data_IF_526084507398
#
_entry.id   IF_526084507398
#
_cell.length_a   1.000
_cell.length_b   1.000
_cell.length_c   1.000
_cell.angle_alpha   90.00
_cell.angle_beta   90.00
_cell.angle_gamma   90.00
#
_symmetry.space_group_name_H-M   'P 1'
#
loop_
_entity.id
_entity.type
_entity.pdbx_description
1 polymer ?
#
# COMPACT_ATOMS: atom_id res chain seq x y z
N UNK A 1 -16.04 -28.96 -6.64
CA UNK A 1 -15.10 -29.92 -5.53
C UNK A 1 -13.89 -29.77 -5.52
N UNK A 2 -13.19 -29.94 -6.72
CA UNK A 2 -11.70 -29.92 -5.94
C UNK A 2 -11.89 -28.73 -5.07
N UNK A 3 -11.99 -26.98 -5.86
CA UNK A 3 -11.85 -25.88 -5.28
C UNK A 3 -12.33 -25.93 -4.32
N UNK A 4 -13.38 -26.98 -3.52
CA UNK A 4 -13.93 -26.50 -2.08
C UNK A 4 -13.01 -27.80 -1.06
N UNK A 5 -12.34 -28.78 -1.63
CA UNK A 5 -11.12 -29.10 -1.12
C UNK A 5 -9.49 -29.03 -0.80
N UNK A 6 -9.62 -27.96 -1.66
CA UNK A 6 -8.45 -26.75 -1.69
C UNK A 6 -8.59 -25.85 -0.44
N UNK A 7 -10.21 -25.18 -0.56
CA UNK A 7 -9.80 -24.29 0.45
C UNK A 7 -9.97 -25.11 1.46
N UNK A 8 -10.85 -26.25 1.41
CA UNK A 8 -10.65 -26.85 3.40
C UNK A 8 -9.38 -27.16 3.60
N UNK A 9 -7.87 -27.52 2.70
CA UNK A 9 -7.17 -27.90 3.23
C UNK A 9 -6.01 -26.92 3.58
N UNK A 10 -6.42 -25.81 2.62
CA UNK A 10 -5.42 -24.55 2.94
C UNK A 10 -6.11 -23.74 4.06
N UNK A 11 -7.40 -24.00 4.44
CA UNK A 11 -7.68 -23.31 6.10
C UNK A 11 -7.54 -24.03 7.10
N UNK A 12 -7.31 -25.39 7.07
CA UNK A 12 -6.62 -26.33 8.17
C UNK A 12 -5.60 -26.15 8.26
N UNK A 13 -4.73 -25.48 6.94
CA UNK A 13 -3.34 -25.49 6.99
C UNK A 13 -3.23 -24.39 8.06
N UNK A 14 -3.34 -23.42 7.39
CA UNK A 14 -3.44 -21.86 8.22
C UNK A 14 -4.03 -21.84 9.41
N UNK A 15 -4.87 -22.60 10.15
CA UNK A 15 -5.05 -22.73 11.72
C UNK A 15 -4.62 -23.99 12.50
N UNK A 16 -3.32 -24.54 11.91
CA UNK A 16 -2.33 -25.23 12.75
C UNK A 16 -0.94 -24.14 12.45
N UNK A 17 -0.74 -23.40 12.04
CA UNK A 17 0.45 -22.11 12.15
C UNK A 17 0.88 -21.92 13.63
N UNK A 18 1.50 -23.08 14.42
CA UNK A 18 1.61 -23.10 15.18
C UNK A 18 3.09 -22.15 15.39
N UNK A 19 3.73 -22.11 14.35
CA UNK A 19 5.60 -21.73 14.48
C UNK A 19 5.54 -19.75 14.32
N UNK A 20 6.23 -19.37 14.71
CA UNK A 20 6.73 -17.94 14.16
C UNK A 20 7.13 -17.68 13.40
N UNK A 21 8.08 -18.87 12.51
CA UNK A 21 8.25 -18.73 11.23
C UNK A 21 7.38 -18.47 10.41
N UNK A 22 5.85 -19.26 10.59
CA UNK A 22 4.93 -19.26 9.50
C UNK A 22 4.08 -17.99 9.54
N UNK A 23 4.68 -17.29 10.30
CA UNK A 23 3.71 -16.14 10.26
C UNK A 23 4.90 -14.93 10.08
N UNK A 24 5.59 -15.14 10.09
CA UNK A 24 7.07 -14.24 9.50
C UNK A 24 6.76 -13.79 8.06
N UNK A 25 6.84 -15.77 7.87
CA UNK A 25 7.05 -15.95 6.04
C UNK A 25 5.36 -15.45 5.73
N UNK A 26 4.30 -15.34 6.18
CA UNK A 26 3.19 -14.97 5.92
C UNK A 26 2.86 -13.43 5.53
N UNK A 27 4.06 -12.75 7.07
CA UNK A 27 4.08 -11.36 7.03
C UNK A 27 4.61 -10.76 5.81
N UNK A 28 5.79 -11.42 5.53
CA UNK A 28 6.75 -11.19 4.56
C UNK A 28 6.71 -11.04 3.11
N UNK A 29 5.54 -12.59 2.62
CA UNK A 29 4.68 -12.41 1.74
C UNK A 29 3.77 -11.12 1.56
N UNK A 30 2.93 -10.85 2.54
CA UNK A 30 1.65 -9.51 2.03
C UNK A 30 3.13 -8.19 2.08
N UNK A 31 3.92 -8.43 2.81
CA UNK A 31 4.94 -7.16 2.60
C UNK A 31 5.78 -6.74 1.12
N UNK A 32 6.22 -8.03 0.63
CA UNK A 32 6.68 -8.10 -0.96
C UNK A 32 5.73 -7.72 -2.12
N UNK A 33 4.90 -8.60 -1.83
CA UNK A 33 3.48 -8.59 -2.25
C UNK A 33 3.11 -6.89 -2.80
N UNK A 34 2.96 -6.33 -1.57
CA UNK A 34 2.44 -5.06 -1.86
C UNK A 34 3.49 -4.08 -2.11
N UNK A 35 4.74 -3.93 -2.27
CA UNK A 35 5.91 -3.57 -2.07
C UNK A 35 5.94 -3.40 -3.69
N UNK A 36 6.31 -4.84 -3.98
CA UNK A 36 6.45 -5.07 -5.45
C UNK A 36 5.67 -4.63 -6.48
N UNK A 37 4.00 -4.69 -5.96
CA UNK A 37 3.20 -4.26 -7.06
C UNK A 37 3.16 -3.00 -6.85
N UNK A 38 2.93 -2.31 -5.43
CA UNK A 38 2.76 -0.46 -5.81
C UNK A 38 4.04 0.18 -6.12
N UNK A 39 5.06 -0.42 -6.63
CA UNK A 39 6.19 -0.07 -7.36
C UNK A 39 6.13 0.30 -8.68
N UNK A 40 5.64 -1.44 -8.72
CA UNK A 40 5.30 -1.54 -10.72
C UNK A 40 3.79 -0.64 -11.17
N UNK A 41 2.87 -0.49 -10.47
CA UNK A 41 2.13 0.56 -10.58
C UNK A 41 2.27 1.72 -10.62
N UNK A 42 3.15 2.66 -9.92
CA UNK A 42 4.00 3.97 -9.94
C UNK A 42 4.26 3.90 -11.14
N UNK A 43 5.41 2.87 -11.28
CA UNK A 43 6.35 3.29 -12.43
C UNK A 43 5.72 3.44 -14.00
N UNK A 44 4.52 2.40 -13.82
CA UNK A 44 3.20 2.26 -15.44
C UNK A 44 2.58 3.75 -15.36
N UNK A 45 2.18 4.12 -13.99
CA UNK A 45 1.61 5.52 -14.03
C UNK A 45 2.37 6.33 -14.62
N UNK A 46 3.76 6.60 -13.88
CA UNK A 46 4.87 7.85 -14.25
C UNK A 46 4.67 7.78 -15.61
N UNK A 47 4.56 6.77 -16.86
CA UNK A 47 5.37 6.66 -18.35
C UNK A 47 3.89 7.24 -18.87
N UNK A 48 2.56 6.47 -18.07
CA UNK A 48 1.75 7.46 -19.05
C UNK A 48 1.41 8.98 -19.01
N UNK A 49 1.23 9.30 -17.46
CA UNK A 49 1.13 10.60 -17.35
C UNK A 49 2.09 11.96 -17.77
N UNK A 50 3.17 10.74 -17.91
CA UNK A 50 4.41 11.81 -18.75
C UNK A 50 4.07 12.09 -20.45
N UNK A 51 3.59 11.24 -20.65
CA UNK A 51 3.43 11.15 -22.46
C UNK A 51 1.94 12.33 -22.35
N UNK A 52 0.83 11.72 -21.26
CA UNK A 52 -0.22 12.80 -21.43
C UNK A 52 0.07 14.44 -21.17
N UNK A 53 1.15 14.79 -20.31
CA UNK A 53 1.33 15.90 -19.91
C UNK A 53 2.00 16.68 -21.32
N UNK A 54 2.28 16.41 -22.00
CA UNK A 54 2.50 17.10 -23.33
C UNK A 54 1.40 17.18 -24.32
N UNK A 55 0.46 16.47 -24.04
CA UNK A 55 -1.01 16.78 -24.79
C UNK A 55 -1.42 18.20 -24.20
N UNK A 56 -1.35 17.92 -22.48
CA UNK A 56 -1.93 18.66 -21.93
C UNK A 56 -1.66 19.95 -22.24
N UNK A 57 -0.15 20.29 -22.30
CA UNK A 57 0.46 21.56 -22.32
C UNK A 57 -0.04 22.33 -23.73
N UNK A 58 -0.46 21.60 -25.06
CA UNK A 58 -1.18 21.96 -26.41
C UNK A 58 -1.96 22.22 -25.98
N UNK A 59 -3.09 21.67 -25.46
CA UNK A 59 -4.33 21.90 -25.12
C UNK A 59 -4.72 23.24 -24.29
N UNK A 60 -3.72 23.26 -23.29
CA UNK A 60 -4.01 24.02 -22.37
C UNK A 60 -3.47 25.50 -23.11
N UNK A 61 -2.59 25.87 -24.37
CA UNK A 61 -2.12 26.93 -24.76
C UNK A 61 -2.46 27.29 -25.90
N UNK A 62 -3.91 26.20 -26.12
CA UNK A 62 -4.69 26.53 -27.16
C UNK A 62 -6.07 27.22 -26.28
N UNK A 63 -6.27 26.70 -25.18
CA UNK A 63 -6.96 27.53 -24.22
C UNK A 63 -8.26 26.39 -24.28
N UNK A 64 -8.34 25.24 -24.42
CA UNK A 64 -9.86 24.45 -24.03
C UNK A 64 -9.64 23.77 -23.18
N UNK A 65 -9.23 23.50 -22.38
CA UNK A 65 -9.42 23.66 -20.48
C UNK A 65 -8.16 23.81 -19.58
N UNK A 66 -8.82 24.02 -18.41
CA UNK A 66 -8.19 24.48 -17.19
C UNK A 66 -7.55 23.29 -16.35
N UNK A 67 -6.30 23.71 -15.21
CA UNK A 67 -5.33 22.03 -14.89
C UNK A 67 -6.18 21.82 -13.87
N UNK A 68 -7.45 22.16 -13.54
CA UNK A 68 -8.16 21.82 -12.27
C UNK A 68 -9.07 20.34 -12.79
N UNK A 69 -9.73 21.04 -13.64
CA UNK A 69 -10.61 19.81 -14.14
C UNK A 69 -9.68 18.45 -14.58
N UNK A 70 -8.57 18.99 -15.41
CA UNK A 70 -7.59 18.18 -15.93
C UNK A 70 -7.39 16.77 -14.64
N UNK A 71 -6.61 17.50 -13.46
CA UNK A 71 -6.46 17.17 -12.43
C UNK A 71 -7.42 15.97 -11.67
N UNK A 72 -8.84 16.45 -11.90
CA UNK A 72 -9.53 15.24 -11.26
C UNK A 72 -10.24 14.12 -11.92
N UNK A 73 -10.21 14.63 -13.51
CA UNK A 73 -10.62 13.56 -14.48
C UNK A 73 -9.70 12.45 -14.90
N UNK A 74 -7.99 13.15 -14.38
CA UNK A 74 -7.28 12.15 -14.35
C UNK A 74 -7.39 11.11 -13.24
N UNK A 75 -7.59 11.54 -11.76
CA UNK A 75 -7.61 11.21 -10.96
C UNK A 75 -8.69 10.33 -10.98
N UNK A 76 -10.03 10.58 -11.46
CA UNK A 76 -11.26 9.78 -11.51
C UNK A 76 -10.89 8.05 -12.26
N UNK A 77 -10.17 8.71 -13.97
CA UNK A 77 -9.85 7.65 -14.26
C UNK A 77 -8.71 6.36 -13.99
N UNK A 78 -7.90 6.97 -13.23
CA UNK A 78 -6.86 5.91 -12.38
C UNK A 78 -7.41 5.53 -11.24
N UNK A 79 -8.48 5.99 -10.59
CA UNK A 79 -9.63 5.67 -9.71
C UNK A 79 -9.97 4.19 -10.21
N UNK A 80 -10.44 4.30 -10.79
CA UNK A 80 -11.64 3.12 -11.49
C UNK A 80 -10.69 1.74 -12.00
N UNK A 81 -9.48 2.69 -13.04
CA UNK A 81 -8.78 1.52 -13.20
C UNK A 81 -7.89 0.53 -12.37
N UNK A 82 -7.41 1.56 -11.01
CA UNK A 82 -6.72 0.60 -9.88
C UNK A 82 -8.04 0.04 -9.17
N UNK A 83 -9.31 0.44 -8.64
CA UNK A 83 -10.20 -0.10 -8.37
C UNK A 83 -10.37 -1.49 -8.94
N UNK A 84 -10.07 -1.83 -10.41
CA UNK A 84 -10.72 -3.07 -11.22
C UNK A 84 -9.76 -3.81 -11.28
N UNK A 85 -8.64 -3.41 -11.17
CA UNK A 85 -7.30 -4.23 -10.80
C UNK A 85 -6.77 -4.74 -9.37
N UNK A 86 -6.94 -3.83 -8.74
CA UNK A 86 -7.00 -4.38 -7.04
C UNK A 86 -8.22 -5.16 -6.42
N UNK A 87 -9.05 -4.89 -7.08
CA UNK A 87 -10.22 -6.46 -6.59
C UNK A 87 -9.94 -7.81 -7.10
N UNK A 88 -9.43 -7.90 -8.96
CA UNK A 88 -8.58 -9.30 -9.01
C UNK A 88 -7.93 -9.65 -8.47
N UNK A 89 -6.68 -8.46 -8.26
CA UNK A 89 -5.47 -8.62 -7.31
C UNK A 89 -6.15 -9.42 -5.92
N UNK A 90 -6.78 -8.32 -4.96
CA UNK A 90 -7.09 -8.91 -3.94
C UNK A 90 -8.21 -10.62 -3.85
N UNK A 91 -8.44 -10.70 -4.47
CA UNK A 91 -9.07 -11.98 -5.05
C UNK A 91 -8.42 -13.00 -5.04
N UNK A 92 -7.32 -13.17 -5.95
CA UNK A 92 -6.25 -13.60 -6.44
C UNK A 92 -5.20 -14.36 -4.87
N UNK A 93 -4.70 -12.71 -4.05
CA UNK A 93 -4.00 -13.33 -2.88
C UNK A 93 -4.51 -13.80 -1.95
N UNK A 94 -5.67 -13.38 -1.47
CA UNK A 94 -6.75 -14.07 -0.21
C UNK A 94 -6.74 -15.85 -0.56
N UNK A 95 -7.04 -16.42 -1.93
CA UNK A 95 -6.86 -17.03 -2.29
C UNK A 95 -5.87 -18.26 -2.26
N UNK A 96 -4.35 -17.29 -2.81
CA UNK A 96 -3.44 -17.62 -2.68
C UNK A 96 -2.84 -17.92 -1.55
N UNK A 97 -3.14 -17.21 -0.36
CA UNK A 97 -2.68 -17.10 0.96
C UNK A 97 -3.50 -17.86 1.85
N UNK A 98 -4.76 -18.24 1.73
CA UNK A 98 -5.74 -19.74 2.15
C UNK A 98 -6.13 -18.47 3.25
N UNK A 99 -6.68 -17.33 3.26
CA UNK A 99 -7.61 -17.00 4.27
C UNK A 99 -8.81 -17.15 4.86
N UNK A 100 -9.14 -17.02 5.92
CA UNK A 100 -10.55 -17.87 6.07
C UNK A 100 -11.41 -16.60 5.48
N UNK A 101 -12.80 -17.19 4.40
CA UNK A 101 -13.53 -16.61 3.97
C UNK A 101 -14.46 -16.01 4.66
N UNK A 102 -14.27 -15.02 5.11
CA UNK A 102 -15.33 -14.29 5.85
C UNK A 102 -15.45 -12.76 5.17
N UNK A 103 -16.64 -12.55 5.04
CA UNK A 103 -16.90 -11.21 4.33
C UNK A 103 -16.40 -10.17 4.57
N UNK A 104 -16.28 -9.22 5.74
CA UNK A 104 -15.80 -8.63 7.04
C UNK A 104 -14.45 -8.26 6.34
N UNK A 105 -13.59 -9.58 6.51
CA UNK A 105 -11.58 -10.14 6.72
C UNK A 105 -11.87 -9.48 5.24
N UNK A 106 -12.54 -9.97 4.25
CA UNK A 106 -11.94 -9.87 2.84
C UNK A 106 -11.97 -8.09 2.32
N UNK A 107 -13.16 -7.32 2.49
CA UNK A 107 -13.53 -5.82 3.02
C UNK A 107 -12.64 -5.50 3.13
N UNK A 108 -12.09 -5.42 4.48
CA UNK A 108 -10.70 -4.52 4.82
C UNK A 108 -9.68 -5.13 4.51
N UNK A 109 -9.17 -6.73 3.92
CA UNK A 109 -8.54 -6.59 3.06
C UNK A 109 -8.19 -5.93 1.86
N UNK A 110 -9.52 -5.96 0.60
CA UNK A 110 -9.36 -5.25 -0.03
C UNK A 110 -9.49 -3.53 -0.20
N UNK A 111 -9.74 -2.97 0.94
CA UNK A 111 -9.70 -1.75 1.27
C UNK A 111 -8.22 -1.21 1.45
N UNK A 112 -7.36 -2.00 2.25
CA UNK A 112 -6.07 -1.65 2.17
C UNK A 112 -5.13 -1.81 1.07
N UNK A 113 -5.53 -2.77 0.49
CA UNK A 113 -5.06 -3.24 -0.74
C UNK A 113 -5.23 -2.19 -2.12
N UNK A 114 -6.54 -1.75 -2.08
CA UNK A 114 -6.94 -0.64 -2.84
C UNK A 114 -5.98 0.95 -2.61
N UNK A 115 -6.83 1.07 -1.27
CA UNK A 115 -5.72 2.19 -0.48
C UNK A 115 -4.46 2.59 -0.96
N UNK A 116 -3.75 0.94 -0.61
CA UNK A 116 -2.39 1.43 -1.57
C UNK A 116 -2.20 1.84 -2.90
N UNK A 117 -2.38 1.08 -3.52
CA UNK A 117 -2.43 1.31 -5.11
C UNK A 117 -2.68 2.50 -5.24
N UNK A 118 -3.69 3.41 -4.28
CA UNK A 118 -4.45 4.91 -4.87
C UNK A 118 -3.11 5.76 -4.60
N UNK A 119 -2.84 5.36 -3.45
CA UNK A 119 -1.48 6.13 -3.01
C UNK A 119 -0.88 6.15 -3.78
N UNK A 120 -0.03 5.01 -4.06
CA UNK A 120 1.51 4.82 -4.88
C UNK A 120 0.73 5.20 -7.13
N UNK A 121 -0.27 5.44 -7.15
CA UNK A 121 -0.68 5.85 -8.30
C UNK A 121 -0.57 7.49 -7.98
N UNK A 122 -1.16 8.08 -7.45
CA UNK A 122 -0.70 9.04 -7.20
C UNK A 122 0.63 10.25 -6.68
N UNK A 123 1.24 9.26 -6.06
CA UNK A 123 2.63 9.51 -5.22
C UNK A 123 3.10 9.29 -6.94
N UNK A 124 3.12 8.25 -7.93
CA UNK A 124 3.74 8.64 -9.41
C UNK A 124 2.89 9.88 -10.04
N UNK A 125 1.81 9.98 -10.13
CA UNK A 125 1.43 11.44 -10.67
C UNK A 125 2.20 12.65 -9.92
N UNK A 126 1.96 12.85 -8.97
CA UNK A 126 3.06 13.78 -7.79
C UNK A 126 4.17 13.62 -8.80
N UNK A 127 5.04 12.98 -8.63
CA UNK A 127 6.45 13.01 -8.81
C UNK A 127 6.78 13.32 -10.42
N UNK A 128 5.64 13.10 -11.43
CA UNK A 128 5.85 13.27 -12.58
C UNK A 128 5.08 15.27 -12.98
N UNK A 129 4.35 15.56 -11.80
CA UNK A 129 4.05 16.87 -11.85
C UNK A 129 5.08 17.85 -11.20
N UNK A 130 5.97 17.48 -10.29
CA UNK A 130 6.81 17.95 -9.79
C UNK A 130 8.33 17.93 -10.54
N UNK A 131 8.40 17.21 -11.26
CA UNK A 131 9.55 17.06 -12.12
C UNK A 131 9.82 17.31 -13.22
N UNK A 132 10.56 17.67 -14.17
CA UNK A 132 10.74 18.08 -15.54
C UNK A 132 10.61 16.86 -16.60
N UNK A 133 11.43 15.74 -16.43
CA UNK A 133 11.49 14.54 -16.77
C UNK A 133 11.32 13.61 -16.14
N UNK A 134 11.05 12.29 -17.08
CA UNK A 134 10.54 10.89 -16.42
C UNK A 134 11.70 10.60 -16.15
N UNK A 135 13.00 11.10 -16.08
CA UNK A 135 14.34 9.74 -15.81
C UNK A 135 14.43 10.64 -14.43
N UNK A 136 13.82 12.32 -14.09
CA UNK A 136 14.28 12.75 -13.00
C UNK A 136 13.06 12.20 -11.66
N UNK A 137 11.98 11.98 -12.31
CA UNK A 137 10.90 11.22 -11.71
C UNK A 137 11.27 9.84 -11.15
N UNK A 138 11.80 8.97 -11.89
CA UNK A 138 12.36 7.73 -11.64
C UNK A 138 13.36 7.54 -10.75
N UNK A 139 14.10 8.54 -10.68
CA UNK A 139 15.25 8.42 -9.78
C UNK A 139 14.55 9.06 -8.20
N UNK A 140 13.91 10.02 -7.75
CA UNK A 140 13.37 10.46 -7.22
C UNK A 140 12.64 9.09 -6.61
N UNK A 141 11.68 8.64 -7.37
CA UNK A 141 10.60 7.33 -6.97
C UNK A 141 11.65 6.19 -6.25
N UNK A 142 12.27 5.78 -6.60
CA UNK A 142 13.63 4.88 -6.33
C UNK A 142 14.16 5.40 -5.02
N UNK A 143 14.51 6.45 -4.52
CA UNK A 143 14.82 7.05 -3.14
C UNK A 143 13.79 6.85 -2.52
N UNK A 144 12.83 7.75 -2.69
CA UNK A 144 12.00 7.55 -1.27
C UNK A 144 10.95 5.94 -1.40
N UNK A 145 11.23 5.02 -2.86
CA UNK A 145 10.69 4.03 -2.31
C UNK A 145 11.38 3.05 -1.38
N UNK A 146 12.94 3.47 -1.52
CA UNK A 146 14.24 2.39 -0.65
C UNK A 146 14.04 2.98 0.91
N UNK A 147 13.54 4.24 0.96
CA UNK A 147 13.36 4.68 2.27
C UNK A 147 12.07 4.01 3.12
N UNK A 148 10.87 3.89 2.02
CA UNK A 148 9.34 3.16 2.66
C UNK A 148 9.85 1.12 2.56
N UNK A 149 10.92 0.72 1.93
CA UNK A 149 11.55 -0.32 2.04
C UNK A 149 11.59 -0.28 3.79
N UNK A 150 13.03 0.12 4.20
CA UNK A 150 13.64 0.17 4.96
C UNK A 150 12.54 0.13 6.48
N UNK A 151 12.02 1.24 6.54
CA UNK A 151 11.02 1.96 7.26
C UNK A 151 9.91 1.44 7.36
N UNK A 152 9.48 0.50 6.65
CA UNK A 152 7.64 -0.25 6.54
C UNK A 152 7.49 -1.01 8.02
N UNK A 153 8.16 -1.23 9.08
CA UNK A 153 7.96 -2.07 9.98
C UNK A 153 8.37 -3.46 9.93
N UNK A 154 8.38 -3.67 8.55
CA UNK A 154 8.68 -5.12 8.38
C UNK A 154 10.27 -6.07 8.54
N UNK A 155 11.24 -5.22 7.92
CA UNK A 155 12.60 -5.08 8.08
C UNK A 155 12.56 -4.79 9.07
N UNK A 156 12.80 -3.49 9.44
CA UNK A 156 13.49 -2.69 11.10
C UNK A 156 11.56 -2.99 11.81
N UNK A 157 11.63 -4.09 12.61
CA UNK A 157 10.64 -4.02 14.04
C UNK A 157 10.77 -2.53 14.52
N UNK A 158 9.16 -2.01 14.63
CA UNK A 158 9.26 -0.56 15.55
C UNK A 158 9.63 -0.53 16.72
N UNK A 159 9.99 -1.17 17.24
CA UNK A 159 10.80 -1.11 18.63
C UNK A 159 12.48 -1.17 18.38
N UNK A 160 12.59 -1.60 17.52
CA UNK A 160 14.63 -1.47 17.28
C UNK A 160 14.63 0.06 16.57
N UNK A 161 13.81 0.59 16.16
CA UNK A 161 14.23 2.14 15.34
C UNK A 161 14.10 2.91 16.37
N UNK A 162 15.69 3.45 16.54
CA UNK A 162 15.96 4.47 17.86
C UNK A 162 15.03 5.84 17.51
N UNK A 163 14.81 6.31 18.86
CA UNK A 163 14.03 6.60 18.97
C UNK A 163 13.64 8.42 18.37
N UNK A 164 14.73 9.05 17.97
CA UNK A 164 15.07 10.17 16.71
C UNK A 164 14.51 9.76 15.39
N UNK A 165 14.55 8.14 14.77
CA UNK A 165 13.99 8.03 13.39
C UNK A 165 12.30 7.81 13.54
N UNK A 166 11.65 7.32 14.42
CA UNK A 166 10.45 6.60 14.69
C UNK A 166 9.69 7.70 14.26
N UNK A 167 9.65 8.81 14.04
CA UNK A 167 8.54 10.14 13.62
C UNK A 167 8.72 8.96 12.21
N UNK A 168 9.55 8.72 11.20
CA UNK A 168 9.60 8.27 9.70
C UNK A 168 8.59 7.27 9.42
N UNK A 169 8.37 6.57 10.60
CA UNK A 169 7.80 4.80 10.62
C UNK A 169 6.69 5.53 10.51
N UNK A 170 6.57 6.45 11.20
CA UNK A 170 4.38 6.77 11.04
C UNK A 170 4.37 8.10 9.89
N UNK A 171 5.15 8.75 9.31
CA UNK A 171 5.50 9.68 7.74
C UNK A 171 5.53 8.40 6.60
N UNK A 172 5.34 6.87 7.15
CA UNK A 172 5.37 5.75 5.60
C UNK A 172 4.54 5.72 5.57
N UNK A 173 3.34 5.90 4.47
CA UNK A 173 2.14 5.45 3.87
C UNK A 173 2.49 3.90 3.96
N UNK A 174 3.53 3.37 3.46
CA UNK A 174 3.52 1.60 3.42
C UNK A 174 3.56 1.10 4.76
N UNK A 175 4.20 1.74 5.77
CA UNK A 175 4.07 1.09 7.58
C UNK A 175 2.84 1.14 7.83
N UNK A 176 1.71 1.52 7.13
CA UNK A 176 0.59 1.61 7.51
C UNK A 176 -0.65 0.47 7.18
N UNK A 177 0.11 0.50 5.62
CA UNK A 177 -0.32 -0.49 4.97
C UNK A 177 -0.06 -2.05 5.52
N UNK A 178 0.92 -1.85 5.92
CA UNK A 178 1.48 -3.19 6.28
C UNK A 178 0.96 -3.57 7.50
N UNK A 179 0.64 -2.68 8.72
CA UNK A 179 -0.18 -2.44 9.85
C UNK A 179 -1.68 -2.49 9.67
N UNK A 180 -2.11 -2.64 8.66
CA UNK A 180 -3.43 -2.61 8.20
C UNK A 180 -3.97 -3.91 7.87
N UNK A 181 -3.10 -4.73 6.83
CA UNK A 181 -3.30 -6.01 6.47
C UNK A 181 -2.64 -6.72 7.92
N UNK A 182 -1.88 -6.73 8.05
CA UNK A 182 -1.39 -7.61 9.55
C UNK A 182 -2.15 -7.70 9.88
N UNK A 183 -2.79 -6.49 10.62
CA UNK A 183 -3.96 -6.19 11.81
C UNK A 183 -5.25 -6.66 11.21
N UNK A 184 -6.12 -6.65 10.04
CA UNK A 184 -7.18 -6.79 9.79
C UNK A 184 -7.10 -8.67 9.71
N UNK A 185 -6.24 -9.39 9.36
CA UNK A 185 -6.33 -10.90 9.19
C UNK A 185 -5.87 -11.34 10.27
N UNK A 186 -4.80 -11.19 11.38
CA UNK A 186 -4.16 -11.62 12.78
C UNK A 186 -4.78 -11.02 13.62
N UNK A 187 -5.23 -9.64 13.52
CA UNK A 187 -5.44 -9.19 14.80
C UNK A 187 -6.91 -9.68 15.81
N UNK A 188 -7.01 -10.51 15.28
CA UNK A 188 -8.62 -11.26 15.79
C UNK A 188 -8.51 -12.76 16.23
N UNK A 189 -7.07 -13.10 15.77
CA UNK A 189 -6.84 -14.65 15.72
C UNK A 189 -6.16 -14.72 17.25
N UNK A 190 -6.39 -15.72 18.35
CA UNK A 190 -6.03 -15.78 19.83
C UNK A 190 -5.18 -17.18 19.62
N UNK A 191 -5.02 -17.91 18.15
CA UNK A 191 -4.40 -19.34 18.34
C UNK A 191 -3.03 -19.10 18.87
N UNK A 192 -2.66 -19.95 19.68
CA UNK A 192 -1.33 -19.96 20.00
C UNK A 192 -0.13 -20.29 19.30
N UNK A 193 1.20 -19.10 19.48
CA UNK A 193 1.88 -19.31 18.79
C UNK A 193 3.26 -19.83 19.66
N UNK A 194 3.67 -20.23 18.94
CA UNK A 194 5.32 -20.73 19.26
C UNK A 194 6.13 -19.66 19.01
N UNK A 195 6.78 -19.38 20.47
CA UNK A 195 7.81 -17.90 19.82
C UNK A 195 9.24 -18.79 20.99
N UNK A 196 10.24 -19.18 19.84
CA UNK A 196 11.37 -19.85 20.58
C UNK A 196 12.06 -18.89 21.67
N UNK A 197 12.39 -19.01 23.08
CA UNK A 197 12.49 -19.25 24.25
C UNK A 197 11.29 -17.64 24.92
N UNK A 198 10.33 -17.86 24.39
CA UNK A 198 8.69 -17.36 25.67
C UNK A 198 7.79 -18.48 25.59
N UNK A 199 7.26 -18.27 26.59
CA UNK A 199 6.05 -19.29 26.40
C UNK A 199 4.93 -19.09 25.59
N UNK A 200 4.39 -20.23 24.92
CA UNK A 200 3.19 -19.95 24.45
C UNK A 200 2.35 -18.29 23.97
N UNK A 201 2.24 -17.70 23.57
CA UNK A 201 1.39 -16.90 23.65
C UNK A 201 0.25 -16.56 22.28
N UNK A 202 -0.82 -15.92 22.33
CA UNK A 202 -1.97 -15.63 21.80
C UNK A 202 -1.19 -14.55 20.24
N UNK A 203 -1.72 -14.94 18.75
CA UNK A 203 -1.04 -14.25 17.52
C UNK A 203 -1.37 -12.70 18.47
N UNK A 204 -2.41 -12.30 18.79
CA UNK A 204 -2.72 -10.81 19.28
C UNK A 204 -1.85 -10.30 20.65
N UNK A 205 -1.67 -11.14 21.07
CA UNK A 205 -0.11 -10.66 22.12
C UNK A 205 1.10 -10.26 21.33
N UNK A 206 1.42 -11.29 20.62
CA UNK A 206 2.93 -11.23 19.80
C UNK A 206 2.96 -10.06 18.69
N UNK A 207 1.24 -10.10 18.13
CA UNK A 207 1.53 -9.08 17.50
C UNK A 207 1.71 -7.26 18.46
N UNK A 208 0.91 -7.39 19.78
CA UNK A 208 0.75 -6.18 20.38
C UNK A 208 2.26 -5.68 21.08
N UNK A 209 3.06 -6.74 21.79
CA UNK A 209 4.20 -7.04 22.36
C UNK A 209 5.33 -7.27 21.52
N UNK A 210 5.50 -7.35 20.35
CA UNK A 210 6.90 -7.34 19.63
C UNK A 210 6.76 -6.60 18.67
N UNK A 211 5.69 -6.58 18.41
CA UNK A 211 5.50 -5.66 16.69
C UNK A 211 4.78 -4.21 17.00
N UNK A 212 3.93 -3.81 18.25
CA UNK A 212 3.52 -2.84 18.68
C UNK A 212 2.27 -2.84 17.35
N UNK A 213 1.46 -3.95 17.12
CA UNK A 213 -0.09 -3.56 16.06
C UNK A 213 -0.66 -4.18 17.48
N UNK A 214 -1.87 -3.03 17.27
CA UNK A 214 -3.15 -2.93 18.04
C UNK A 214 -4.36 -2.92 16.85
N UNK A 215 -5.49 -3.56 17.49
CA UNK A 215 -6.49 -4.25 16.85
C UNK A 215 -7.67 -2.99 16.45
N UNK A 216 -7.38 -2.58 17.58
CA UNK A 216 -8.39 -1.18 17.66
C UNK A 216 -8.40 0.37 16.94
N UNK A 217 -6.97 0.13 17.12
CA UNK A 217 -5.94 0.80 15.83
C UNK A 217 -6.45 1.41 14.51
N UNK A 218 -7.11 0.04 13.81
CA UNK A 218 -7.45 -0.25 12.41
C UNK A 218 -8.35 0.87 11.98
N UNK A 219 -9.36 1.36 12.44
CA UNK A 219 -9.81 2.53 11.93
C UNK A 219 -9.22 3.74 11.67
N UNK A 220 -8.48 4.41 12.93
CA UNK A 220 -7.61 4.77 12.59
C UNK A 220 -6.36 5.25 11.20
N UNK A 221 -5.47 3.53 11.08
CA UNK A 221 -5.11 3.65 9.96
C UNK A 221 -5.77 3.80 8.77
N UNK A 222 -6.63 3.33 8.59
CA UNK A 222 -7.79 3.07 7.59
C UNK A 222 -8.00 5.53 6.97
N UNK A 223 -7.84 5.81 8.10
CA UNK A 223 -8.26 6.93 8.13
C UNK A 223 -6.95 8.32 7.41
N UNK A 224 -5.78 7.37 7.56
CA UNK A 224 -4.47 8.23 7.48
C UNK A 224 -4.28 7.82 6.16
N UNK A 225 -5.25 6.87 5.49
CA UNK A 225 -4.31 6.29 4.19
C UNK A 225 -5.11 7.85 3.23
N UNK A 226 -6.68 7.46 3.80
CA UNK A 226 -7.30 8.85 3.00
C UNK A 226 -6.74 9.94 3.44
N UNK A 227 -5.87 10.29 4.52
CA UNK A 227 -4.82 11.45 5.00
C UNK A 227 -3.92 11.19 3.83
N UNK A 228 -3.02 10.33 3.03
CA UNK A 228 -2.30 10.08 2.50
C UNK A 228 -2.54 10.69 1.05
N UNK A 229 -3.67 9.78 0.43
CA UNK A 229 -3.98 10.02 -0.73
C UNK A 229 -4.66 11.72 -0.58
N UNK A 230 -5.20 12.56 -0.07
CA UNK A 230 -5.54 13.57 -0.12
C UNK A 230 -4.25 14.97 -0.61
N UNK A 231 -3.05 14.10 0.61
CA UNK A 231 -1.89 14.79 0.58
C UNK A 231 -1.40 14.79 -0.67
N UNK A 232 -1.34 13.68 -1.33
CA UNK A 232 -0.11 13.39 -3.21
C UNK A 232 -1.66 13.80 -3.67
N UNK A 233 -2.85 13.94 -3.94
CA UNK A 233 -3.49 14.56 -4.48
C UNK A 233 -3.62 15.96 -4.79
N UNK A 234 -3.43 16.69 -3.50
CA UNK A 234 -3.14 17.91 -3.29
C UNK A 234 -2.00 18.30 -3.85
N UNK A 235 -0.66 17.93 -3.99
CA UNK A 235 0.50 18.38 -4.24
C UNK A 235 0.20 18.12 -5.69
N UNK A 236 -0.20 17.32 -6.29
CA UNK A 236 -0.35 16.80 -8.13
C UNK A 236 -1.27 18.23 -8.12
N UNK A 237 -2.26 18.85 -7.25
CA UNK A 237 -2.94 19.52 -8.40
C UNK A 237 -2.15 20.75 -8.64
N UNK A 238 -1.54 21.40 -7.09
CA UNK A 238 -0.52 22.44 -6.60
C UNK A 238 0.56 22.47 -8.52
N UNK A 239 1.32 20.98 -8.45
CA UNK A 239 2.14 20.93 -9.48
C UNK A 239 2.43 20.97 -10.66
N UNK A 240 0.59 20.70 -11.32
CA UNK A 240 0.11 21.09 -12.28
C UNK A 240 -0.35 22.35 -12.58
N UNK A 241 -0.76 23.07 -11.31
CA UNK A 241 -1.17 24.18 -12.57
C UNK A 241 0.10 25.54 -11.33
N UNK A 242 0.79 25.08 -10.96
CA UNK A 242 2.03 25.81 -10.46
C UNK A 242 3.63 25.86 -11.20
N UNK A 243 3.63 24.47 -11.91
CA UNK A 243 4.80 24.38 -12.31
C UNK A 243 4.79 23.78 -14.08
N UNK A 244 5.19 24.69 -15.19
CA UNK A 244 5.37 24.56 -16.24
C UNK A 244 6.89 24.33 -16.90
N UNK A 245 6.76 23.21 -17.86
CA UNK A 245 8.01 22.51 -18.00
C UNK A 245 8.15 22.56 -19.22
N UNK A 246 7.33 23.78 -20.23
CA UNK A 246 7.24 23.90 -21.74
C UNK A 246 8.88 24.60 -21.66
N UNK A 247 10.21 23.65 -22.11
CA UNK A 247 11.26 24.65 -22.89
C UNK A 247 10.25 25.23 -24.42
N UNK A 248 10.42 26.42 -24.37
CA UNK A 248 10.80 27.22 -25.42
C UNK A 248 11.53 26.65 -26.45
#
# INVERSE_FOLDING_TARGET
MLFTIIITQKSYCFSHRTKQQDLSNLMGAMYAAVLFLGGTNTSAVQSVVAIERTVFYREKAAGMYSALPYAFAQALVETIYVGIQTFLYSLLLYYMIGFEWQFGKFLWFYYYVFMCFVYFTLYGMMLVALTPSYQIAAIVMSFFLSFWNLFSGFLIPRGQIPIWWRWYYWGSPVAWTIYGLITSQLGDKSNPVYVPKHENMPVKVYLKEFLGYEHDFLGYVALAHVGWVLLFFGVFVYGIKALNFQRR
#
